data_IF_500922546437
#
_entry.id   IF_500922546437
#
_cell.length_a   1.000
_cell.length_b   1.000
_cell.length_c   1.000
_cell.angle_alpha   90.00
_cell.angle_beta   90.00
_cell.angle_gamma   90.00
#
_symmetry.space_group_name_H-M   'P 1'
#
loop_
_entity.id
_entity.type
_entity.pdbx_description
1 polymer ?
#
# COMPACT_ATOMS: atom_id res chain seq x y z
N UNK A 1 11.59 -10.08 -14.89
CA UNK A 1 11.46 -8.79 -15.19
C UNK A 1 10.95 -8.14 -13.97
N UNK A 2 11.30 -7.18 -13.11
CA UNK A 2 10.43 -6.38 -12.23
C UNK A 2 10.86 -5.20 -12.90
N UNK A 3 9.51 -4.92 -13.70
CA UNK A 3 9.35 -3.36 -14.22
C UNK A 3 8.39 -2.83 -13.10
N UNK A 4 9.22 -1.51 -12.36
CA UNK A 4 8.62 -0.73 -11.86
C UNK A 4 7.86 0.61 -12.71
N UNK A 5 6.45 0.32 -12.39
CA UNK A 5 5.96 1.55 -13.23
C UNK A 5 5.85 2.61 -12.38
N UNK A 6 6.64 3.73 -13.15
CA UNK A 6 6.90 5.48 -12.95
C UNK A 6 5.42 6.00 -12.72
N UNK A 7 4.90 6.57 -11.39
CA UNK A 7 4.35 7.52 -11.42
C UNK A 7 4.40 8.83 -11.22
N UNK A 8 3.25 9.69 -11.74
CA UNK A 8 3.25 10.81 -11.05
C UNK A 8 2.31 11.17 -9.97
N UNK A 9 2.91 11.61 -8.45
CA UNK A 9 2.18 11.36 -7.68
C UNK A 9 1.04 13.25 -7.17
N UNK A 10 1.75 14.12 -8.24
CA UNK A 10 0.49 15.72 -8.09
C UNK A 10 -0.72 14.71 -8.53
N UNK A 11 -0.77 14.02 -9.63
CA UNK A 11 -2.48 13.52 -10.03
C UNK A 11 -3.05 12.71 -8.96
N UNK A 12 -4.16 12.25 -8.96
CA UNK A 12 -4.90 11.39 -8.42
C UNK A 12 -4.70 10.25 -8.93
N UNK A 13 -4.15 9.17 -8.24
CA UNK A 13 -3.81 8.16 -8.73
C UNK A 13 -4.57 6.69 -7.85
N UNK A 14 -5.72 5.94 -7.73
CA UNK A 14 -6.13 4.95 -7.22
C UNK A 14 -5.83 3.68 -7.52
N UNK A 15 -5.22 3.02 -6.75
CA UNK A 15 -4.87 1.29 -6.99
C UNK A 15 -5.75 0.60 -5.88
N UNK A 16 -7.38 -0.21 -6.93
CA UNK A 16 -8.01 -0.94 -6.15
C UNK A 16 -7.25 -2.32 -5.97
N UNK A 17 -7.52 -2.81 -4.14
CA UNK A 17 -7.21 -4.73 -3.86
C UNK A 17 -7.62 -5.26 -5.16
N UNK A 18 -7.15 -5.93 -5.98
CA UNK A 18 -7.60 -7.20 -6.64
C UNK A 18 -7.68 -8.10 -5.98
N UNK A 19 -7.29 -8.72 -4.75
CA UNK A 19 -7.05 -9.82 -4.58
C UNK A 19 -7.56 -9.69 -2.92
N UNK A 20 -8.52 -9.12 -3.08
CA UNK A 20 -9.26 -8.99 -1.33
C UNK A 20 -9.70 -10.54 -0.68
N UNK A 21 -10.07 -11.13 -1.36
CA UNK A 21 -10.66 -12.70 -1.34
C UNK A 21 -9.54 -13.76 -0.78
N UNK A 22 -7.92 -13.36 -0.48
CA UNK A 22 -7.15 -14.19 -0.26
C UNK A 22 -7.82 -14.10 1.26
N UNK A 23 -8.22 -13.04 2.54
CA UNK A 23 -8.69 -12.98 3.72
C UNK A 23 -9.67 -13.52 3.92
N UNK A 24 -10.89 -13.89 3.22
CA UNK A 24 -11.99 -14.13 3.18
C UNK A 24 -12.23 -15.67 3.92
N UNK A 25 -11.24 -16.70 2.96
CA UNK A 25 -11.13 -18.10 3.63
C UNK A 25 -10.39 -18.12 5.34
N UNK A 26 -9.51 -17.27 5.42
CA UNK A 26 -8.71 -17.63 6.87
C UNK A 26 -9.14 -17.70 7.84
N UNK A 27 -8.89 -19.00 8.74
CA UNK A 27 -9.70 -19.34 9.89
C UNK A 27 -9.68 -17.94 11.33
N UNK A 28 -9.01 -16.78 10.88
CA UNK A 28 -8.48 -15.73 11.80
C UNK A 28 -8.77 -14.68 10.96
N UNK A 29 -9.47 -13.23 10.97
CA UNK A 29 -9.61 -12.56 10.13
C UNK A 29 -8.16 -11.64 10.07
N UNK A 30 -7.58 -11.79 9.42
CA UNK A 30 -6.33 -10.83 9.36
C UNK A 30 -6.74 -9.54 9.59
N UNK A 31 -6.01 -8.80 10.32
CA UNK A 31 -5.90 -7.41 10.79
C UNK A 31 -5.35 -6.38 9.62
N UNK A 32 -6.62 -4.99 9.24
CA UNK A 32 -6.24 -4.63 8.19
C UNK A 32 -5.88 -2.90 8.71
N UNK A 33 -4.65 -2.68 8.34
CA UNK A 33 -3.86 -1.69 8.69
C UNK A 33 -4.14 -0.14 6.99
N UNK A 34 -4.33 0.74 8.18
CA UNK A 34 -4.44 2.44 7.30
C UNK A 34 -2.99 3.45 7.65
N UNK A 35 -2.01 2.84 6.48
CA UNK A 35 -0.69 3.57 6.77
C UNK A 35 -1.32 5.17 6.06
N UNK A 36 -0.55 6.16 6.64
CA UNK A 36 -0.75 7.41 5.62
C UNK A 36 0.94 7.36 5.30
N UNK A 37 1.10 8.16 4.55
CA UNK A 37 2.46 8.63 4.06
C UNK A 37 2.24 9.85 2.95
N UNK A 38 3.75 10.04 2.74
CA UNK A 38 4.05 11.30 1.33
C UNK A 38 4.89 10.78 0.69
N UNK A 39 4.54 11.14 -0.64
CA UNK A 39 5.57 10.73 -2.21
C UNK A 39 6.19 11.62 -2.44
N UNK A 40 7.64 11.18 -3.42
CA UNK A 40 7.97 12.42 -4.23
C UNK A 40 6.66 12.63 -5.10
N UNK A 41 7.63 13.76 -5.91
CA UNK A 41 6.41 14.52 -7.49
C UNK A 41 6.47 13.19 -8.04
N UNK A 42 7.21 11.95 -8.51
CA UNK A 42 7.49 11.03 -9.34
C UNK A 42 8.36 10.40 -8.18
N UNK A 43 7.65 8.46 -8.32
CA UNK A 43 8.16 7.59 -7.77
C UNK A 43 7.66 6.24 -8.53
N UNK A 44 8.12 5.50 -8.22
CA UNK A 44 8.08 3.86 -8.88
C UNK A 44 7.02 3.17 -7.87
N UNK A 45 6.37 2.34 -8.78
CA UNK A 45 5.46 1.21 -7.83
C UNK A 45 5.50 -0.28 -8.29
N UNK A 46 5.69 -1.02 -7.48
CA UNK A 46 6.29 -2.81 -8.27
C UNK A 46 5.09 -2.99 -7.71
N UNK A 47 4.29 -4.20 -8.52
CA UNK A 47 2.80 -4.27 -8.21
C UNK A 47 3.66 -6.16 -8.50
N UNK A 48 3.43 -6.48 -7.52
CA UNK A 48 3.58 -8.06 -7.64
C UNK A 48 2.33 -9.05 -6.89
N UNK A 49 2.24 -10.32 -6.89
CA UNK A 49 1.12 -11.56 -6.89
C UNK A 49 0.80 -11.47 -4.98
N UNK A 50 1.87 -11.03 -4.54
CA UNK A 50 2.17 -10.65 -3.07
C UNK A 50 1.92 -9.47 -2.57
N UNK A 51 1.43 -8.12 -3.56
CA UNK A 51 0.91 -6.80 -3.25
C UNK A 51 -0.43 -6.95 -3.66
N UNK A 52 -0.84 -7.70 -4.10
CA UNK A 52 -2.50 -7.31 -4.97
C UNK A 52 -3.14 -7.10 -4.02
N UNK A 53 -2.71 -7.21 -3.06
CA UNK A 53 -4.17 -7.09 -1.85
C UNK A 53 -4.32 -6.07 -1.21
N UNK A 54 -3.00 -5.08 -1.44
CA UNK A 54 -2.97 -3.30 -0.76
C UNK A 54 -3.74 -2.41 -2.01
N UNK A 55 -4.46 -1.77 -1.11
CA UNK A 55 -5.48 -0.69 -1.85
C UNK A 55 -4.45 0.58 -1.53
N UNK A 56 -4.63 1.56 -2.67
CA UNK A 56 -3.83 2.66 -1.95
C UNK A 56 -4.50 4.02 -3.19
N UNK A 57 -5.16 5.30 -2.37
CA UNK A 57 -5.21 6.48 -2.75
C UNK A 57 -3.52 7.35 -2.10
N UNK A 58 -3.38 7.67 -3.67
CA UNK A 58 -2.44 9.05 -4.07
C UNK A 58 -3.32 9.98 -4.41
N UNK A 59 -2.56 11.29 -4.06
CA UNK A 59 -3.35 12.99 -4.17
C UNK A 59 -2.01 13.90 -4.03
N UNK A 60 -2.10 14.93 -4.47
CA UNK A 60 -0.55 16.11 -4.32
C UNK A 60 0.29 15.14 -3.26
N UNK A 61 0.77 14.25 -3.87
CA UNK A 61 1.80 14.09 -2.95
C UNK A 61 1.75 13.36 -1.57
N UNK A 62 0.86 13.30 -1.43
CA UNK A 62 -0.04 11.93 0.22
C UNK A 62 -1.17 11.36 -0.38
N UNK A 63 -0.66 10.82 0.21
CA UNK A 63 -1.96 8.89 0.35
C UNK A 63 -1.65 8.86 1.67
N UNK A 64 -2.85 7.13 1.19
CA UNK A 64 -3.20 6.18 2.10
C UNK A 64 -3.06 5.21 1.66
N UNK A 65 -2.34 4.00 2.07
CA UNK A 65 -3.16 2.75 1.92
C UNK A 65 -3.84 1.73 2.94
N UNK A 66 -4.33 1.31 2.46
CA UNK A 66 -5.10 -0.06 3.20
C UNK A 66 -4.48 -1.51 3.25
N UNK A 67 -3.66 -1.94 4.15
CA UNK A 67 -3.20 -3.03 4.12
C UNK A 67 -3.39 -4.18 5.08
N UNK A 68 -3.36 -5.45 4.02
CA UNK A 68 -3.80 -6.57 5.62
C UNK A 68 -2.26 -7.04 5.95
N UNK A 69 -2.06 -7.05 7.41
CA UNK A 69 -1.13 -8.14 7.52
C UNK A 69 -1.59 -8.12 9.32
N UNK A 70 -0.48 -8.87 9.54
CA UNK A 70 -0.83 -9.57 11.37
C UNK A 70 0.08 -8.06 12.01
N UNK A 71 0.89 -7.87 11.98
CA UNK A 71 1.33 -6.34 12.40
C UNK A 71 1.73 -4.94 11.69
N UNK A 72 1.93 -4.05 12.91
CA UNK A 72 2.02 -2.84 12.16
C UNK A 72 3.70 -2.93 11.25
N UNK A 73 4.20 -3.23 11.90
CA UNK A 73 5.67 -3.32 11.20
C UNK A 73 5.80 -4.20 10.23
N UNK A 74 5.21 -5.46 9.54
CA UNK A 74 4.73 -5.80 8.64
C UNK A 74 3.59 -5.29 7.77
N UNK A 75 2.43 -4.44 7.73
CA UNK A 75 2.20 -3.45 7.07
C UNK A 75 2.92 -2.55 6.91
N UNK A 76 3.88 -2.26 7.14
CA UNK A 76 4.73 -1.04 6.88
C UNK A 76 5.78 -1.32 5.47
N UNK A 77 6.38 -2.90 5.98
CA UNK A 77 6.79 -3.59 4.98
C UNK A 77 6.42 -3.92 3.65
N UNK A 78 5.06 -4.29 3.74
CA UNK A 78 4.48 -4.87 2.64
C UNK A 78 4.27 -3.72 2.02
N UNK A 79 4.07 -2.03 2.68
CA UNK A 79 3.43 -1.15 1.90
C UNK A 79 5.22 -0.79 1.16
N UNK A 80 6.05 -0.79 1.52
CA UNK A 80 7.55 -0.66 0.95
C UNK A 80 8.14 -1.54 -0.55
N UNK A 81 7.61 -3.02 0.00
CA UNK A 81 7.71 -3.66 -1.44
C UNK A 81 7.08 -3.18 -2.24
N UNK A 82 5.82 -2.51 -2.39
CA UNK A 82 4.70 -1.89 -3.60
C UNK A 82 5.55 -0.39 -4.13
N UNK A 83 5.74 0.37 -2.52
CA UNK A 83 6.60 1.86 -3.01
C UNK A 83 7.67 1.98 -1.96
N UNK A 84 8.52 2.08 -2.43
CA UNK A 84 10.04 1.59 -2.10
C UNK A 84 10.22 3.43 -1.30
N UNK A 85 9.92 4.47 -1.85
CA UNK A 85 10.19 5.63 -1.43
C UNK A 85 9.05 6.28 -0.98
N UNK A 86 8.14 5.80 -0.34
CA UNK A 86 7.48 6.08 0.79
C UNK A 86 8.08 6.67 2.27
N UNK A 87 7.34 7.81 2.69
CA UNK A 87 7.71 8.34 3.96
C UNK A 87 6.48 8.84 4.75
N UNK A 88 6.66 7.41 5.40
CA UNK A 88 5.23 7.44 6.31
C UNK A 88 5.11 8.22 7.64
N UNK A 89 4.28 8.51 7.90
CA UNK A 89 3.62 9.66 8.67
C UNK A 89 3.36 8.98 10.05
N UNK A 90 3.79 9.66 11.34
CA UNK A 90 3.30 8.42 12.33
C UNK A 90 1.94 7.80 12.65
N UNK A 91 1.11 8.13 12.02
CA UNK A 91 -0.21 7.79 12.45
C UNK A 91 -0.48 6.09 11.10
N UNK A 92 0.12 4.82 11.81
CA UNK A 92 -0.67 3.75 11.61
C UNK A 92 -1.67 3.38 12.16
N UNK A 93 -2.88 3.10 11.62
CA UNK A 93 -3.79 2.98 12.18
C UNK A 93 -4.64 1.47 12.02
N UNK A 94 -5.10 0.68 13.02
CA UNK A 94 -5.62 -0.56 12.65
C UNK A 94 -6.81 -0.23 12.41
N UNK A 95 -7.69 -1.29 11.48
CA UNK A 95 -9.44 -1.11 11.52
C UNK A 95 -9.75 -1.84 12.03
#
# INVERSE_FOLDING_TARGET
>A
MISGEKINTVERLVIDASRVSRYLGYPRKVPIWKLIFNLPKTCYIFRENNNSDIAIDIENMMGFAIVPALSEKEALNRLKTLIPSIIVKDNIVRL
#
